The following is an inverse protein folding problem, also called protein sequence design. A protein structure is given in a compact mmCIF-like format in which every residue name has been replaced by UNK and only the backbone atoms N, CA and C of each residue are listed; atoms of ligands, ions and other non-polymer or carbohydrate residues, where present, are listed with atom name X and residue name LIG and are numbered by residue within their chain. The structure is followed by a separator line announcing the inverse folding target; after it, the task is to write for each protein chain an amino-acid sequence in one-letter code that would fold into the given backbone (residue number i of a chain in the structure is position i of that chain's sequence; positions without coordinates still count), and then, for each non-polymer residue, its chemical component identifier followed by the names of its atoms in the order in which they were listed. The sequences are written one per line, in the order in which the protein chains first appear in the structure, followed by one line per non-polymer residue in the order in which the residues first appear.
data_IF_073687597894
#
_entry.id   IF_073687597894
#
_cell.length_a   1.000
_cell.length_b   1.000
_cell.length_c   1.000
_cell.angle_alpha   90.00
_cell.angle_beta   90.00
_cell.angle_gamma   90.00
#
_symmetry.space_group_name_H-M   'P 1'
#
loop_
_entity.id
_entity.type
_entity.pdbx_description
1 polymer ?
#
# COMPACT_ATOMS: atom_id res chain seq x y z
N UNK A 1 0.14 -15.84 7.17
CA UNK A 1 0.40 -17.35 6.96
C UNK A 1 -0.70 -18.09 6.76
N UNK A 2 -1.48 -18.45 6.75
CA UNK A 2 -3.38 -18.76 6.79
C UNK A 2 -3.38 -18.66 5.12
N UNK A 3 -3.37 -17.72 4.93
CA UNK A 3 -4.11 -16.89 3.61
C UNK A 3 -3.48 -17.75 2.17
N UNK A 4 -1.40 -17.86 2.65
CA UNK A 4 -0.43 -18.51 1.76
C UNK A 4 -1.06 -20.07 1.50
N UNK A 5 -1.12 -20.78 3.07
CA UNK A 5 -1.70 -21.63 2.91
C UNK A 5 -2.79 -22.14 2.09
N UNK A 6 -3.71 -21.21 2.46
CA UNK A 6 -5.00 -21.68 1.56
C UNK A 6 -4.61 -21.49 0.36
N UNK A 7 -3.97 -20.85 -0.53
CA UNK A 7 -3.57 -20.14 -1.68
C UNK A 7 -2.83 -21.54 -2.39
N UNK A 8 -2.01 -21.86 -1.54
CA UNK A 8 -0.63 -22.61 -1.63
C UNK A 8 -2.08 -24.06 -2.52
N UNK A 9 -2.44 -24.39 -1.29
CA UNK A 9 -3.55 -25.31 -1.44
C UNK A 9 -4.52 -25.17 -2.60
N UNK A 10 -5.38 -24.45 -2.98
CA UNK A 10 -6.24 -23.95 -4.14
C UNK A 10 -5.27 -23.94 -5.35
N UNK A 11 -4.37 -23.59 -5.29
CA UNK A 11 -3.73 -23.39 -6.55
C UNK A 11 -3.53 -24.95 -7.04
N UNK A 12 -2.83 -25.78 -6.35
CA UNK A 12 -2.31 -27.26 -6.28
C UNK A 12 -4.06 -27.70 -6.65
N UNK A 13 -5.06 -27.97 -6.01
CA UNK A 13 -6.20 -28.68 -6.22
C UNK A 13 -6.86 -28.26 -7.77
N UNK A 14 -7.53 -26.62 -7.97
CA UNK A 14 -6.99 -26.20 -9.30
C UNK A 14 -6.87 -26.64 -10.43
N UNK A 15 -5.26 -26.66 -10.07
CA UNK A 15 -4.46 -26.73 -11.19
C UNK A 15 -4.20 -28.42 -11.89
N UNK A 16 -4.71 -29.12 -10.74
CA UNK A 16 -4.73 -30.61 -10.64
C UNK A 16 -5.97 -30.98 -11.29
N UNK A 17 -7.33 -30.35 -11.58
CA UNK A 17 -8.81 -30.37 -12.51
C UNK A 17 -8.01 -30.10 -13.61
N UNK A 18 -7.19 -28.87 -13.51
CA UNK A 18 -7.35 -28.39 -15.39
C UNK A 18 -5.97 -28.85 -15.77
N UNK A 19 -5.02 -29.95 -15.30
CA UNK A 19 -3.91 -30.46 -16.37
C UNK A 19 -2.69 -29.54 -16.57
N UNK A 20 -2.88 -28.23 -15.93
CA UNK A 20 -1.90 -26.66 -16.33
C UNK A 20 -1.03 -27.13 -15.45
N UNK A 21 -0.46 -27.90 -14.86
CA UNK A 21 0.19 -27.89 -13.77
C UNK A 21 2.07 -27.73 -14.81
N UNK A 22 2.48 -26.63 -15.03
CA UNK A 22 3.67 -26.87 -15.52
C UNK A 22 4.79 -26.28 -14.70
N UNK A 23 5.65 -27.72 -14.64
CA UNK A 23 6.94 -27.71 -13.76
C UNK A 23 8.06 -27.55 -14.67
N UNK A 24 8.01 -25.89 -15.36
CA UNK A 24 9.02 -25.43 -16.18
C UNK A 24 9.66 -24.73 -15.07
N UNK A 25 10.64 -25.12 -14.39
CA UNK A 25 11.58 -24.25 -13.33
C UNK A 25 12.67 -24.06 -14.38
N UNK A 26 12.82 -22.46 -14.63
CA UNK A 26 14.00 -21.99 -15.43
C UNK A 26 14.73 -21.31 -14.62
N UNK A 27 15.78 -21.41 -14.35
CA UNK A 27 17.17 -20.26 -13.67
C UNK A 27 16.17 -18.73 -13.99
N UNK A 28 16.35 -18.76 -14.86
CA UNK A 28 15.83 -17.04 -15.38
C UNK A 28 14.70 -16.48 -14.50
N UNK A 29 13.62 -17.88 -15.14
CA UNK A 29 12.35 -16.98 -14.09
C UNK A 29 12.26 -17.17 -12.36
N UNK A 30 13.53 -17.82 -11.49
CA UNK A 30 13.39 -18.08 -10.54
C UNK A 30 14.46 -16.48 -10.00
N UNK A 31 15.26 -16.06 -11.05
CA UNK A 31 16.05 -14.68 -10.85
C UNK A 31 15.10 -14.18 -11.25
N UNK A 32 14.05 -13.53 -11.86
CA UNK A 32 13.03 -12.21 -12.02
C UNK A 32 12.37 -12.60 -10.54
N UNK A 33 11.98 -13.54 -10.26
CA UNK A 33 10.95 -13.51 -9.18
C UNK A 33 11.68 -13.29 -8.15
N UNK A 34 13.06 -13.74 -7.22
CA UNK A 34 13.67 -12.85 -6.37
C UNK A 34 13.85 -11.36 -6.87
N UNK A 35 14.39 -10.98 -7.87
CA UNK A 35 14.14 -9.67 -8.21
C UNK A 35 13.28 -8.76 -7.73
N UNK A 36 12.26 -9.46 -8.55
CA UNK A 36 10.25 -8.42 -7.87
C UNK A 36 10.24 -8.82 -6.78
N UNK A 37 10.50 -9.94 -6.07
CA UNK A 37 9.77 -9.83 -4.27
C UNK A 37 11.22 -8.76 -3.70
N UNK A 38 12.38 -8.87 -3.92
CA UNK A 38 13.30 -7.84 -2.82
C UNK A 38 12.82 -6.54 -3.67
N UNK A 39 13.20 -5.96 -5.08
CA UNK A 39 12.82 -4.58 -5.12
C UNK A 39 11.40 -4.21 -4.77
N UNK A 40 10.49 -5.19 -5.17
CA UNK A 40 8.66 -4.44 -4.76
C UNK A 40 8.05 -4.85 -3.83
N UNK A 41 8.71 -5.32 -2.80
CA UNK A 41 8.52 -5.79 -1.84
C UNK A 41 9.47 -5.26 -0.60
N UNK A 42 10.96 -5.99 -0.04
CA UNK A 42 11.32 -5.46 0.56
C UNK A 42 12.07 -4.23 1.05
N UNK A 43 12.04 -3.32 -1.00
CA UNK A 43 12.63 -1.56 -1.47
C UNK A 43 11.32 -1.28 -0.66
N UNK A 44 10.07 -1.10 -1.10
CA UNK A 44 9.09 -0.81 -0.78
C UNK A 44 8.47 -0.61 0.47
N UNK A 45 8.35 -1.76 1.24
CA UNK A 45 8.08 -1.48 2.66
C UNK A 45 9.48 -1.06 3.69
N UNK A 46 10.05 -0.74 2.90
CA UNK A 46 11.69 0.03 3.60
C UNK A 46 11.25 1.84 3.90
N UNK A 47 11.18 2.12 2.47
CA UNK A 47 10.51 3.19 2.21
C UNK A 47 9.35 3.67 3.03
N UNK A 48 8.37 2.45 2.69
CA UNK A 48 7.05 3.16 3.48
C UNK A 48 7.49 3.42 4.86
N UNK A 49 8.42 2.52 5.77
CA UNK A 49 8.88 2.64 6.58
C UNK A 49 9.79 3.95 7.05
N UNK A 50 10.29 4.46 6.02
CA UNK A 50 11.03 5.38 6.41
C UNK A 50 10.04 6.79 6.13
N UNK A 51 9.04 6.71 5.56
CA UNK A 51 8.05 7.64 5.29
C UNK A 51 7.05 8.06 5.93
N UNK A 52 7.02 7.08 7.12
CA UNK A 52 6.26 7.40 8.25
C UNK A 52 7.15 7.58 9.37
N UNK A 53 8.26 7.27 9.77
CA UNK A 53 9.64 8.33 10.09
C UNK A 53 9.49 9.48 9.83
N UNK A 54 9.76 9.87 8.92
CA UNK A 54 10.13 11.36 8.34
C UNK A 54 8.67 12.06 8.58
N UNK A 55 7.64 11.69 7.66
CA UNK A 55 6.61 13.12 7.89
C UNK A 55 5.35 12.30 8.02
N UNK A 56 5.11 11.48 8.98
CA UNK A 56 4.30 11.21 10.23
C UNK A 56 3.34 9.65 9.37
N UNK A 57 2.68 8.84 10.35
CA UNK A 57 1.56 8.00 9.64
C UNK A 57 0.70 8.48 9.13
N UNK A 58 0.15 9.74 9.19
CA UNK A 58 -0.79 10.11 8.49
C UNK A 58 -0.20 10.29 6.81
N UNK A 59 0.57 11.45 6.75
CA UNK A 59 1.22 11.37 5.74
C UNK A 59 1.29 10.30 4.55
N UNK A 60 2.32 9.81 5.57
CA UNK A 60 2.87 8.03 4.86
C UNK A 60 1.34 7.38 4.41
N UNK A 61 0.44 7.64 4.80
CA UNK A 61 -0.97 6.65 4.44
C UNK A 61 -1.46 7.40 3.43
N UNK A 62 -1.57 8.70 3.19
CA UNK A 62 -2.30 9.40 1.60
C UNK A 62 -0.88 8.76 0.99
N UNK A 63 0.37 8.98 1.00
CA UNK A 63 1.12 8.43 0.04
C UNK A 63 1.12 6.78 -0.33
N UNK A 64 0.69 6.09 0.39
CA UNK A 64 0.40 4.55 0.27
C UNK A 64 -1.02 4.29 -0.86
N UNK A 65 -2.04 5.46 -0.36
CA UNK A 65 -2.96 5.55 -1.23
C UNK A 65 -3.12 6.39 -2.46
N UNK A 66 -2.39 6.96 -2.73
CA UNK A 66 -1.39 7.25 -4.60
C UNK A 66 -0.85 5.83 -5.37
N UNK A 67 -0.56 4.86 -4.38
CA UNK A 67 -0.27 3.48 -5.24
C UNK A 67 -1.35 3.24 -6.09
N UNK A 68 -2.54 3.40 -5.47
CA UNK A 68 -3.96 2.96 -6.08
C UNK A 68 -3.85 3.79 -7.35
N UNK A 69 -3.50 5.04 -7.25
CA UNK A 69 -4.32 5.69 -8.19
C UNK A 69 -3.18 5.16 -9.72
N UNK A 70 -1.79 5.37 -9.31
CA UNK A 70 -0.74 4.66 -10.22
C UNK A 70 -0.62 3.57 -11.00
N UNK A 71 -1.66 2.35 -9.95
CA UNK A 71 -1.62 1.32 -10.82
C UNK A 71 -2.66 1.55 -11.68
N UNK A 72 -3.12 2.43 -11.77
CA UNK A 72 -4.59 2.39 -12.84
C UNK A 72 -3.86 2.76 -13.85
N UNK A 73 -3.10 3.90 -13.70
CA UNK A 73 -2.20 5.13 -14.91
C UNK A 73 -1.81 4.10 -15.62
N UNK A 74 -0.78 2.99 -14.78
CA UNK A 74 0.11 1.73 -15.32
C UNK A 74 -0.93 0.82 -15.74
N UNK A 75 -2.10 0.67 -15.12
CA UNK A 75 -2.94 -0.45 -15.97
C UNK A 75 -3.42 0.03 -17.57
N UNK A 76 -3.30 1.33 -17.45
CA UNK A 76 -4.13 2.28 -18.45
C UNK A 76 -3.07 2.17 -19.78
N UNK A 77 -1.87 2.24 -19.37
CA UNK A 77 -0.37 2.35 -20.38
C UNK A 77 0.07 1.17 -20.90
N UNK A 78 0.14 -0.01 -19.98
CA UNK A 78 0.33 -1.38 -20.22
C UNK A 78 -0.32 -2.39 -20.60
N UNK A 79 -1.70 -2.24 -19.81
CA UNK A 79 -2.56 -3.67 -20.48
C UNK A 79 -3.66 -2.94 -21.49
N UNK A 80 -3.32 -1.98 -21.90
CA UNK A 80 -4.10 -0.99 -22.84
C UNK A 80 -5.63 -1.74 -22.86
N UNK A 81 -5.85 -2.24 -21.27
CA UNK A 81 -7.33 -2.23 -21.24
C UNK A 81 -8.59 -1.41 -21.16
N UNK A 82 -9.72 -1.57 -22.07
CA UNK A 82 -10.66 -0.15 -21.60
C UNK A 82 -11.08 0.13 -20.22
N UNK A 83 -10.98 1.31 -20.10
CA UNK A 83 -11.72 1.83 -18.81
C UNK A 83 -13.14 1.94 -18.36
N UNK A 84 -13.69 1.11 -17.15
CA UNK A 84 -15.25 0.75 -17.54
C UNK A 84 -15.44 2.00 -16.52
N UNK A 85 -16.68 1.78 -16.59
CA UNK A 85 -17.29 3.07 -15.79
C UNK A 85 -17.06 3.65 -14.44
N UNK A 86 -17.40 2.15 -13.65
CA UNK A 86 -16.81 2.16 -12.63
C UNK A 86 -15.69 2.07 -12.04
N UNK A 87 -14.66 2.05 -12.88
CA UNK A 87 -12.90 2.27 -12.46
C UNK A 87 -13.03 3.35 -12.20
N UNK A 88 -13.25 4.67 -13.46
CA UNK A 88 -13.11 5.66 -13.16
C UNK A 88 -13.77 6.30 -12.09
N UNK A 89 -15.08 6.18 -11.87
CA UNK A 89 -16.03 6.50 -10.62
C UNK A 89 -15.22 5.90 -9.18
N UNK A 90 -14.72 4.70 -9.18
CA UNK A 90 -13.78 4.20 -8.40
C UNK A 90 -12.69 5.03 -7.80
N UNK A 91 -11.78 5.63 -9.03
CA UNK A 91 -10.37 6.39 -8.78
C UNK A 91 -10.91 7.74 -8.73
N UNK A 92 -11.80 8.54 -8.92
CA UNK A 92 -12.21 9.76 -8.52
C UNK A 92 -12.96 9.80 -6.99
N UNK A 93 -13.40 9.01 -6.93
CA UNK A 93 -13.82 8.83 -5.30
C UNK A 93 -12.42 8.47 -4.02
N UNK A 94 -11.36 7.63 -4.31
CA UNK A 94 -10.15 7.60 -4.13
C UNK A 94 -9.24 9.28 -3.72
N UNK A 95 -9.04 9.84 -5.60
CA UNK A 95 -8.87 11.05 -5.61
C UNK A 95 -8.81 12.15 -4.40
N UNK A 96 -10.65 12.51 -4.67
CA UNK A 96 -10.94 13.19 -3.52
C UNK A 96 -10.58 12.80 -2.21
N UNK A 97 -11.19 11.50 -2.11
CA UNK A 97 -10.88 10.85 -0.51
C UNK A 97 -9.50 11.35 0.17
N UNK A 98 -8.29 11.17 -0.72
CA UNK A 98 -7.06 11.35 -0.42
C UNK A 98 -6.66 12.90 -0.55
N UNK A 99 -7.09 13.84 -1.43
CA UNK A 99 -7.08 15.03 -1.26
C UNK A 99 -7.74 15.63 0.38
N UNK A 100 -8.71 15.58 0.38
CA UNK A 100 -9.55 15.60 1.63
C UNK A 100 -8.30 15.03 2.34
N UNK A 101 -7.79 14.02 3.45
CA UNK A 101 -7.19 13.80 4.31
C UNK A 101 -5.76 14.59 4.15
N UNK A 102 -5.45 14.71 3.09
CA UNK A 102 -4.41 15.54 3.01
C UNK A 102 -4.15 17.17 3.13
N UNK A 103 -5.26 17.64 3.27
CA UNK A 103 -5.76 19.02 3.78
C UNK A 103 -5.97 19.10 5.37
N UNK A 104 -6.31 17.63 6.06
CA UNK A 104 -6.62 17.82 7.48
C UNK A 104 -4.96 18.14 8.20
N UNK A 105 -4.74 19.29 8.61
CA UNK A 105 -3.89 19.44 9.71
C UNK A 105 -3.70 18.77 10.90
N UNK A 106 -3.04 17.77 11.34
CA UNK A 106 -2.93 16.80 11.86
C UNK A 106 -3.23 17.86 13.45
N UNK A 107 -3.67 17.20 14.55
CA UNK A 107 -4.08 17.88 15.80
C UNK A 107 -2.37 17.90 16.54
N UNK A 108 -2.18 19.55 16.87
CA UNK A 108 -0.89 19.61 17.37
C UNK A 108 -0.53 18.45 19.05
N UNK A 109 0.18 17.58 18.76
CA UNK A 109 0.20 16.71 20.33
C UNK A 109 -0.45 17.65 21.19
N UNK A 110 -0.85 16.92 22.06
CA UNK A 110 -1.09 17.86 23.45
C UNK A 110 0.54 17.51 24.33
N UNK A 111 0.84 19.19 24.33
CA UNK A 111 2.14 19.08 24.65
C UNK A 111 2.02 19.47 26.48
N UNK A 112 2.60 18.55 27.21
CA UNK A 112 2.71 18.16 28.17
C UNK A 112 2.66 19.42 28.98
N UNK A 113 3.56 20.10 28.62
CA UNK A 113 4.53 21.30 29.16
C UNK A 113 3.85 22.04 29.17
N UNK A 114 2.81 22.47 28.39
CA UNK A 114 1.97 23.90 28.40
C UNK A 114 0.71 23.08 29.56
N UNK A 115 0.51 21.79 29.92
CA UNK A 115 -0.24 21.65 30.90
C UNK A 115 -0.04 22.12 32.53
N UNK A 116 1.61 21.32 32.38
CA UNK A 116 2.55 21.29 33.84
C UNK A 116 2.77 23.09 34.12
N UNK A 117 3.36 23.90 32.79
CA UNK A 117 2.89 25.42 33.41
C UNK A 117 1.40 26.24 33.88
N UNK A 118 0.69 25.47 33.47
CA UNK A 118 -0.58 26.07 33.71
C UNK A 118 -1.11 25.57 35.08
N UNK A 119 -0.75 24.18 35.46
CA UNK A 119 -0.75 23.99 36.70
C UNK A 119 -0.34 24.16 37.81
N UNK A 120 1.38 24.77 37.75
CA UNK A 120 1.95 25.90 38.55
C UNK A 120 1.42 27.60 38.85
N UNK A 121 0.80 27.84 37.79
CA UNK A 121 0.36 29.49 37.61
C UNK A 121 -0.95 29.04 38.46
N UNK A 122 -1.66 27.85 38.56
CA UNK A 122 -2.96 28.12 39.31
C UNK A 122 -2.89 27.63 40.64
N UNK A 123 -1.72 27.85 41.19
CA UNK A 123 -1.42 26.96 42.89
C UNK A 123 -0.94 28.50 43.07
N UNK A 124 -0.76 29.68 42.78
CA UNK A 124 -0.31 30.65 43.47
C UNK A 124 -1.50 31.60 43.33
#
# INVERSE_FOLDING_TARGET
MYICFGASLGMIIYGAFTESLTFTINLEMMISYLGLSIISTIASMLFLLKAIKLIGSTSASILATFEAVVSIIMRIIFLNEKLTFALILGTSLIIISTTILAREKSPKPCDPYNKLSNAIDINH
#
